data_IF_128679907791
#
_entry.id   IF_128679907791
#
_cell.length_a   1.000
_cell.length_b   1.000
_cell.length_c   1.000
_cell.angle_alpha   90.00
_cell.angle_beta   90.00
_cell.angle_gamma   90.00
#
_symmetry.space_group_name_H-M   'P 1'
#
loop_
_entity.id
_entity.type
_entity.pdbx_description
1 polymer ?
#
# COMPACT_ATOMS: atom_id res chain seq x y z
N UNK A 1 -8.98 11.04 25.14
CA UNK A 1 -7.93 9.68 24.85
C UNK A 1 -6.86 10.56 24.85
N UNK A 2 -5.31 10.14 25.48
CA UNK A 2 -4.01 10.87 25.47
C UNK A 2 -3.53 10.99 23.70
N UNK A 3 -2.80 11.75 23.97
CA UNK A 3 -2.36 11.95 22.69
C UNK A 3 -1.87 11.28 21.96
N UNK A 4 -0.75 10.75 22.97
CA UNK A 4 -0.23 9.89 21.87
C UNK A 4 -0.89 7.94 21.49
N UNK A 5 -1.72 7.66 22.11
CA UNK A 5 -2.48 6.67 21.92
C UNK A 5 -3.13 7.22 20.17
N UNK A 6 -3.40 8.69 19.33
CA UNK A 6 -4.19 8.90 18.50
C UNK A 6 -3.08 8.77 17.63
N UNK A 7 -1.30 8.86 17.68
CA UNK A 7 -0.60 8.65 16.75
C UNK A 7 -0.38 7.15 16.44
N UNK A 8 -0.40 6.39 17.68
CA UNK A 8 -0.24 4.71 16.42
C UNK A 8 -1.04 4.24 16.24
N UNK A 9 -2.66 4.86 16.26
CA UNK A 9 -3.71 4.63 15.33
C UNK A 9 -3.18 4.55 13.63
N UNK A 10 -3.04 6.30 13.69
CA UNK A 10 -2.01 6.21 12.11
C UNK A 10 -1.52 5.20 11.75
N UNK A 11 -0.42 4.93 12.53
CA UNK A 11 0.71 3.66 12.36
C UNK A 11 -0.04 1.87 11.79
N UNK A 12 -0.99 2.14 12.97
CA UNK A 12 -1.70 0.32 13.08
C UNK A 12 -2.77 0.42 11.97
N UNK A 13 -3.59 1.54 11.37
CA UNK A 13 -4.71 1.22 10.50
C UNK A 13 -3.40 0.48 8.88
N UNK A 14 -2.24 0.61 8.73
CA UNK A 14 -1.76 0.82 7.89
C UNK A 14 -1.12 -1.22 8.14
N UNK A 15 -1.72 -1.36 8.71
CA UNK A 15 -1.58 -3.05 9.25
C UNK A 15 -0.24 -3.96 8.95
N UNK A 16 0.95 -3.31 9.86
CA UNK A 16 2.00 -3.53 9.54
C UNK A 16 2.23 -4.98 9.57
N UNK A 17 1.66 -5.45 10.42
CA UNK A 17 1.70 -7.31 10.28
C UNK A 17 1.55 -7.71 9.36
N UNK A 18 1.03 -7.66 8.21
CA UNK A 18 1.02 -7.77 6.65
C UNK A 18 2.05 -7.41 5.98
N UNK A 19 2.89 -6.28 5.97
CA UNK A 19 3.72 -6.63 5.15
C UNK A 19 5.37 -7.58 4.69
N UNK A 20 5.05 -8.22 6.17
CA UNK A 20 6.11 -9.36 6.09
C UNK A 20 5.92 -10.22 5.12
N UNK A 21 5.17 -10.81 4.43
CA UNK A 21 4.57 -11.62 3.26
C UNK A 21 4.90 -11.21 1.70
N UNK A 22 5.22 -9.92 1.74
CA UNK A 22 5.48 -9.00 0.81
C UNK A 22 6.34 -8.36 0.62
N UNK A 23 7.74 -8.53 1.86
CA UNK A 23 9.05 -7.91 1.70
C UNK A 23 9.63 -9.35 1.76
N UNK A 24 9.49 -10.40 2.13
CA UNK A 24 9.96 -11.46 2.09
C UNK A 24 10.14 -12.25 0.63
N UNK A 25 8.84 -11.73 -0.12
CA UNK A 25 8.79 -12.68 -1.69
C UNK A 25 9.62 -11.30 -2.47
N UNK A 26 9.88 -9.75 -1.82
CA UNK A 26 11.12 -8.87 -2.34
C UNK A 26 12.59 -9.37 -2.24
N UNK A 27 12.27 -9.76 -1.21
CA UNK A 27 13.83 -10.30 -1.12
C UNK A 27 14.62 -11.11 -1.35
N UNK A 28 13.12 -11.93 -1.43
CA UNK A 28 14.34 -13.34 -2.32
C UNK A 28 14.05 -12.96 -3.89
N UNK A 29 13.72 -11.97 -4.71
CA UNK A 29 13.90 -11.70 -5.76
C UNK A 29 15.06 -10.90 -5.52
N UNK A 30 15.32 -9.79 -4.98
CA UNK A 30 16.76 -9.76 -5.17
C UNK A 30 17.81 -10.63 -4.55
N UNK A 31 17.50 -11.57 -3.55
CA UNK A 31 18.71 -12.66 -3.53
C UNK A 31 18.48 -13.44 -4.14
N UNK A 32 17.65 -13.83 -5.28
CA UNK A 32 18.36 -14.70 -6.92
C UNK A 32 18.92 -13.79 -7.81
N UNK A 33 18.25 -12.83 -7.89
CA UNK A 33 19.14 -12.11 -8.85
C UNK A 33 20.63 -11.82 -8.97
N UNK A 34 20.96 -11.50 -7.35
CA UNK A 34 22.09 -11.62 -6.92
C UNK A 34 22.97 -12.51 -7.49
N UNK A 35 22.89 -13.41 -7.30
CA UNK A 35 23.47 -15.11 -7.48
C UNK A 35 23.51 -15.24 -9.36
N UNK A 36 22.33 -14.73 -10.08
CA UNK A 36 22.64 -14.16 -11.55
C UNK A 36 23.47 -13.13 -12.12
N UNK A 37 23.54 -12.07 -11.45
CA UNK A 37 24.35 -11.42 -11.97
C UNK A 37 25.29 -10.68 -11.34
N UNK A 38 26.47 -11.62 -10.91
CA UNK A 38 27.70 -11.02 -9.54
C UNK A 38 28.31 -10.16 -9.39
N UNK A 39 27.54 -9.12 -10.55
CA UNK A 39 28.81 -7.64 -10.36
C UNK A 39 27.46 -6.81 -9.50
N UNK A 40 26.69 -7.43 -9.06
CA UNK A 40 25.24 -6.35 -8.19
C UNK A 40 25.61 -6.61 -6.74
N UNK A 41 26.52 -7.21 -6.73
CA UNK A 41 26.63 -8.20 -4.53
C UNK A 41 27.45 -7.19 -4.22
N UNK A 42 26.64 -6.52 -2.81
CA UNK A 42 28.02 -6.22 -1.81
C UNK A 42 28.67 -5.07 -1.69
N UNK A 43 27.51 -4.20 -2.58
CA UNK A 43 28.35 -2.29 -2.10
C UNK A 43 27.47 -1.74 -1.58
N UNK A 44 27.86 -0.72 -0.69
CA UNK A 44 27.09 -0.05 0.26
C UNK A 44 26.16 1.18 -0.78
N UNK A 45 26.23 1.35 -1.86
CA UNK A 45 25.47 1.67 -2.76
C UNK A 45 23.81 0.42 -3.59
N UNK A 46 24.75 -0.58 -3.55
CA UNK A 46 23.33 -1.56 -3.94
C UNK A 46 22.47 -1.53 -2.69
N UNK A 47 23.17 -1.61 -1.30
CA UNK A 47 22.26 -1.67 -0.15
C UNK A 47 21.36 -0.93 0.43
N UNK A 48 22.05 0.52 -0.14
CA UNK A 48 21.33 1.89 -0.23
C UNK A 48 20.01 1.68 -0.32
N UNK A 49 20.24 1.32 -1.95
CA UNK A 49 19.16 1.49 -3.15
C UNK A 49 18.04 0.04 -2.89
N UNK A 50 18.34 -0.90 -2.38
CA UNK A 50 17.39 -2.12 -1.88
C UNK A 50 16.66 -1.37 -0.53
N UNK A 51 17.25 -0.53 0.29
CA UNK A 51 16.49 -0.12 1.82
C UNK A 51 15.43 1.13 1.03
N UNK A 52 15.95 1.36 -0.04
CA UNK A 52 15.01 2.95 -0.43
C UNK A 52 14.12 2.02 -1.37
N UNK A 53 14.32 0.70 -1.86
CA UNK A 53 12.90 0.25 -2.58
C UNK A 53 11.96 -0.04 -1.62
N UNK A 54 13.11 -1.22 -0.48
CA UNK A 54 11.92 -1.76 0.28
C UNK A 54 10.66 -0.62 1.01
N UNK A 55 11.42 0.61 1.46
CA UNK A 55 11.07 1.71 2.25
C UNK A 55 9.53 1.84 1.11
N UNK A 56 9.78 2.55 0.19
CA UNK A 56 8.98 2.93 -1.26
C UNK A 56 7.88 1.55 -1.29
N UNK A 57 8.24 0.29 -1.64
CA UNK A 57 7.32 -1.11 -0.47
C UNK A 57 6.43 -0.83 0.02
N UNK A 58 7.01 -0.53 1.25
CA UNK A 58 6.16 -0.59 2.41
C UNK A 58 5.15 1.47 2.61
N UNK A 59 5.48 1.96 2.12
CA UNK A 59 4.72 2.68 1.46
C UNK A 59 3.60 2.59 0.53
N UNK A 60 3.90 1.94 -0.50
CA UNK A 60 2.85 1.49 -0.94
C UNK A 60 1.36 0.25 -0.68
N UNK A 61 2.07 -0.25 0.15
CA UNK A 61 1.63 -1.69 0.86
C UNK A 61 0.50 -0.70 2.00
N UNK A 62 0.96 -0.06 2.71
CA UNK A 62 0.25 1.18 3.82
C UNK A 62 -0.71 1.68 3.18
N UNK A 63 -0.83 2.36 1.87
CA UNK A 63 -1.41 3.12 0.67
C UNK A 63 -2.76 2.12 0.31
N UNK A 64 -2.10 0.88 0.18
CA UNK A 64 -3.43 -0.13 -0.10
C UNK A 64 -3.92 -0.45 0.60
N UNK A 65 -3.45 -0.63 1.94
CA UNK A 65 -4.66 -1.00 3.31
C UNK A 65 -5.38 -0.12 3.46
N UNK A 66 -5.44 1.44 3.21
CA UNK A 66 -6.23 2.30 3.15
C UNK A 66 -7.01 2.43 2.41
N UNK A 67 -6.79 2.33 1.33
CA UNK A 67 -7.69 2.41 -0.39
C UNK A 67 -8.49 1.23 0.47
N UNK A 68 -8.16 -0.01 0.08
CA UNK A 68 -9.40 -0.97 1.27
C UNK A 68 -9.96 -0.65 1.89
N UNK A 69 -9.95 -0.60 3.64
CA UNK A 69 -10.58 0.24 4.24
C UNK A 69 -11.45 1.42 4.19
N UNK A 70 -11.09 2.19 3.21
CA UNK A 70 -11.52 3.32 2.64
C UNK A 70 -12.90 3.13 2.37
N UNK A 71 -12.69 2.08 1.16
CA UNK A 71 -14.02 1.25 0.08
C UNK A 71 -15.05 0.28 0.95
N UNK A 72 -14.56 -0.54 1.78
CA UNK A 72 -14.75 -1.56 2.17
C UNK A 72 -15.52 -1.18 3.85
N UNK A 73 -15.71 0.37 3.87
CA UNK A 73 -16.08 0.89 5.50
C UNK A 73 -17.50 0.52 6.26
N UNK A 74 -18.71 0.61 4.37
CA UNK A 74 -19.78 -0.40 4.92
C UNK A 74 -19.80 -1.87 5.23
N UNK A 75 -19.09 -2.75 4.47
CA UNK A 75 -19.18 -4.02 4.79
C UNK A 75 -18.24 -4.25 5.83
N UNK A 76 -17.37 -3.58 6.19
CA UNK A 76 -16.36 -3.44 7.84
C UNK A 76 -17.07 -3.13 8.41
N UNK A 77 -18.35 -2.45 9.13
CA UNK A 77 -19.02 -1.98 9.79
C UNK A 77 -20.11 -2.91 10.18
N UNK A 78 -20.53 -3.87 9.14
CA UNK A 78 -21.45 -4.34 9.18
C UNK A 78 -21.13 -5.90 9.63
N UNK A 79 -19.80 -6.43 9.73
CA UNK A 79 -19.02 -7.72 9.95
C UNK A 79 -18.28 -7.41 11.25
N UNK A 80 -18.72 -6.27 12.03
CA UNK A 80 -17.81 -5.97 13.46
C UNK A 80 -16.15 -5.98 13.64
N UNK A 81 -15.67 -5.70 11.99
CA UNK A 81 -13.84 -5.62 12.20
C UNK A 81 -13.62 -4.70 12.52
N UNK A 82 -12.36 -5.22 13.58
CA UNK A 82 -11.51 -4.18 14.20
C UNK A 82 -10.76 -2.73 13.61
N UNK A 83 -11.82 -2.33 12.50
CA UNK A 83 -11.01 -1.48 11.43
C UNK A 83 -11.21 0.27 12.08
N UNK A 84 -9.96 0.78 12.08
CA UNK A 84 -10.22 2.38 12.68
C UNK A 84 -10.43 3.31 11.84
N UNK A 85 -10.89 2.83 10.30
CA UNK A 85 -11.70 4.44 9.52
C UNK A 85 -13.00 3.85 10.20
N UNK A 86 -13.80 2.68 10.10
CA UNK A 86 -15.14 2.03 9.96
C UNK A 86 -15.37 2.36 11.31
N UNK A 87 -14.74 2.46 12.42
CA UNK A 87 -15.31 2.77 13.48
C UNK A 87 -15.24 4.28 14.19
N UNK A 88 -15.21 5.11 12.83
CA UNK A 88 -14.38 6.63 13.54
C UNK A 88 -13.13 7.19 14.42
N UNK A 89 -12.55 6.14 14.60
CA UNK A 89 -10.94 6.06 15.25
C UNK A 89 -10.17 7.21 14.27
N UNK A 90 -10.10 6.78 13.05
CA UNK A 90 -9.80 7.58 12.24
C UNK A 90 -10.35 8.55 10.93
N UNK A 91 -10.18 9.66 10.96
CA UNK A 91 -11.53 10.62 9.84
C UNK A 91 -11.47 10.23 8.58
N UNK A 92 -12.13 10.24 7.69
CA UNK A 92 -11.96 9.70 6.22
C UNK A 92 -11.03 10.54 5.46
N UNK A 93 -11.37 12.20 5.77
CA UNK A 93 -10.39 12.94 5.40
C UNK A 93 -8.96 12.61 5.46
N UNK A 94 -8.55 11.99 6.80
CA UNK A 94 -7.24 12.33 7.07
C UNK A 94 -6.99 10.54 6.51
N UNK A 95 -7.36 9.48 6.50
CA UNK A 95 -7.12 8.60 5.69
C UNK A 95 -6.91 8.82 4.12
N UNK A 96 -8.06 9.45 3.65
CA UNK A 96 -7.52 9.84 2.03
C UNK A 96 -6.15 10.76 1.97
N UNK A 97 -6.08 11.67 2.81
CA UNK A 97 -4.67 12.48 2.95
C UNK A 97 -3.36 11.75 2.97
N UNK A 98 -3.38 10.55 3.92
CA UNK A 98 -2.29 9.47 4.54
C UNK A 98 -1.95 8.97 3.19
N UNK A 99 -3.17 8.38 2.51
CA UNK A 99 -3.17 7.39 1.51
C UNK A 99 -2.06 8.34 0.36
N UNK A 100 -2.58 9.31 -0.08
CA UNK A 100 -2.14 10.29 -0.91
C UNK A 100 -0.80 10.40 -0.70
N UNK A 101 -0.34 11.00 0.10
CA UNK A 101 1.35 10.71 0.76
C UNK A 101 2.53 9.94 0.65
N UNK A 102 1.44 8.67 0.97
CA UNK A 102 2.31 7.32 0.97
C UNK A 102 2.86 6.74 -0.42
N UNK A 103 1.46 7.04 -1.12
CA UNK A 103 1.65 7.20 -2.85
C UNK A 103 2.57 8.53 -3.41
N UNK A 104 2.61 9.12 -2.48
CA UNK A 104 3.14 10.48 -3.71
C UNK A 104 4.66 10.42 -3.29
N UNK A 105 5.50 9.79 -2.54
CA UNK A 105 6.73 9.70 -1.80
C UNK A 105 7.86 8.72 -3.00
N UNK A 106 6.63 7.51 -2.75
CA UNK A 106 7.65 6.28 -3.53
C UNK A 106 7.55 7.13 -5.36
N UNK A 107 6.81 7.74 -5.61
CA UNK A 107 6.28 7.63 -7.12
C UNK A 107 7.58 8.75 -7.53
N UNK A 108 7.59 10.13 -6.32
CA UNK A 108 8.38 11.21 -6.04
C UNK A 108 10.03 10.43 -6.65
N UNK A 109 10.09 9.56 -5.94
CA UNK A 109 11.36 9.07 -5.61
C UNK A 109 11.86 7.97 -7.07
N UNK A 110 11.13 7.48 -7.43
CA UNK A 110 10.82 6.64 -8.74
C UNK A 110 11.17 7.60 -9.69
N UNK A 111 10.47 8.79 -9.79
CA UNK A 111 11.00 9.64 -11.18
C UNK A 111 12.04 10.27 -11.04
N UNK A 112 13.36 10.15 -10.10
CA UNK A 112 14.65 10.55 -10.23
C UNK A 112 15.39 9.25 -10.62
N UNK A 113 15.08 8.32 -9.89
CA UNK A 113 15.74 6.98 -10.44
C UNK A 113 15.45 6.34 -11.42
N UNK A 114 14.30 5.78 -12.15
CA UNK A 114 13.70 5.11 -12.81
C UNK A 114 12.00 5.63 -13.09
N UNK A 115 11.79 6.52 -14.39
CA UNK A 115 10.91 7.08 -14.70
C UNK A 115 9.76 6.14 -15.24
N UNK A 116 10.65 5.03 -16.10
CA UNK A 116 9.57 3.57 -16.13
C UNK A 116 8.65 3.40 -15.29
N UNK A 117 9.63 3.03 -14.36
CA UNK A 117 8.91 2.17 -12.88
C UNK A 117 7.67 3.10 -12.50
N UNK A 118 7.82 4.76 -12.00
CA UNK A 118 7.36 5.77 -11.80
C UNK A 118 5.84 5.84 -12.39
N UNK A 119 5.97 5.86 -13.79
CA UNK A 119 4.86 6.01 -15.09
C UNK A 119 3.96 4.47 -14.45
N UNK A 120 4.78 2.99 -14.55
CA UNK A 120 3.93 2.37 -14.26
C UNK A 120 3.33 2.21 -13.40
N UNK A 121 4.05 2.56 -11.84
CA UNK A 121 3.29 2.65 -10.37
C UNK A 121 1.58 3.90 -10.19
N UNK A 122 2.20 5.07 -11.25
CA UNK A 122 1.26 6.19 -11.09
C UNK A 122 0.11 5.54 -11.56
N UNK A 123 0.55 4.44 -13.19
CA UNK A 123 -1.00 3.95 -13.69
C UNK A 123 -2.12 2.73 -13.40
N UNK A 124 -0.65 2.24 -12.18
CA UNK A 124 -1.38 1.08 -11.32
C UNK A 124 -2.02 1.61 -9.99
N UNK A 125 -1.80 2.24 -9.53
CA UNK A 125 -2.54 3.73 -8.70
C UNK A 125 -4.10 4.39 -9.34
N UNK A 126 -3.80 4.73 -10.38
CA UNK A 126 -4.96 5.57 -11.22
C UNK A 126 -6.30 4.26 -11.65
N UNK A 127 -5.72 3.30 -12.07
CA UNK A 127 -6.23 2.03 -11.88
C UNK A 127 -6.87 1.87 -10.78
N UNK A 128 -6.64 2.47 -9.48
CA UNK A 128 -7.85 2.04 -8.23
C UNK A 128 -9.12 1.74 -8.41
N UNK A 129 -10.15 1.46 -7.77
CA UNK A 129 -11.06 0.78 -7.36
C UNK A 129 -12.66 1.33 -8.46
N UNK A 130 -12.34 2.64 -9.25
CA UNK A 130 -13.37 2.77 -10.17
C UNK A 130 -13.67 1.05 -11.48
N UNK A 131 -12.79 0.47 -11.56
CA UNK A 131 -12.90 -0.43 -11.98
C UNK A 131 -13.31 -1.37 -11.40
N UNK A 132 -13.34 -1.50 -10.28
CA UNK A 132 -13.78 -3.01 -9.50
C UNK A 132 -15.48 -2.72 -9.00
N UNK A 133 -16.00 -1.75 -9.28
CA UNK A 133 -17.24 -0.89 -8.61
C UNK A 133 -18.39 -1.26 -10.11
N UNK A 134 -17.05 -1.45 -11.01
CA UNK A 134 -18.35 -1.92 -12.39
C UNK A 134 -18.77 -3.47 -12.38
N UNK A 135 -17.93 -4.30 -12.15
CA UNK A 135 -18.06 -5.61 -12.12
C UNK A 135 -19.27 -6.31 -10.93
N UNK A 136 -18.78 -5.78 -9.86
CA UNK A 136 -19.57 -6.44 -8.71
C UNK A 136 -20.88 -5.67 -8.77
N UNK A 137 -21.40 -4.49 -9.36
CA UNK A 137 -22.90 -4.05 -9.12
C UNK A 137 -23.49 -5.20 -10.43
N UNK A 138 -22.86 -5.90 -11.29
CA UNK A 138 -23.18 -6.55 -12.57
C UNK A 138 -23.52 -7.65 -11.81
N UNK A 139 -23.01 -8.26 -10.87
CA UNK A 139 -23.20 -9.68 -10.31
C UNK A 139 -24.13 -9.59 -9.90
N UNK A 140 -24.69 -8.83 -8.83
CA UNK A 140 -25.41 -8.35 -8.08
C UNK A 140 -27.03 -8.38 -8.67
N UNK A 141 -26.63 -7.44 -10.15
CA UNK A 141 -27.84 -7.14 -10.49
C UNK A 141 -28.29 -8.55 -11.48
N UNK A 142 -27.60 -9.32 -11.89
CA UNK A 142 -27.62 -10.69 -12.71
C UNK A 142 -28.45 -11.74 -11.76
N UNK A 143 -28.00 -11.90 -10.20
CA UNK A 143 -28.23 -12.48 -9.20
C UNK A 143 -29.80 -13.23 -8.98
N UNK A 144 -30.62 -11.98 -9.31
CA UNK A 144 -32.01 -11.68 -9.08
C UNK A 144 -32.92 -11.83 -9.79
N UNK A 145 -32.74 -12.55 -11.84
CA UNK A 145 -33.69 -12.73 -12.05
C UNK A 145 -33.71 -14.30 -12.33
#
# INVERSE_FOLDING_TARGET
>A
MKSGLKRLDYLFVLRPTLFYPVWTVALAGHWAQARTTPAMQGGAASETLLALYLAGLTLVLGASFLINQTMDIQSDQLNNKLYLIANGNISLRAAYLETALLCAVPILTLLFHRRDLALLLAAVISQGPAGRRRSEQFSWRSGHL
#
